data_IF_455849227115
#
_entry.id   IF_455849227115
#
_cell.length_a   1.000
_cell.length_b   1.000
_cell.length_c   1.000
_cell.angle_alpha   90.00
_cell.angle_beta   90.00
_cell.angle_gamma   90.00
#
_symmetry.space_group_name_H-M   'P 1'
#
loop_
_entity.id
_entity.type
_entity.pdbx_description
1 polymer ?
#
# COMPACT_ATOMS: atom_id res chain seq x y z
N UNK A 1 2.52 19.51 -11.23
CA UNK A 1 0.88 18.61 -10.85
C UNK A 1 1.87 16.89 -10.71
N UNK A 2 0.87 16.10 -9.39
CA UNK A 2 1.66 14.97 -9.02
C UNK A 2 0.44 13.80 -10.18
N UNK A 3 1.26 13.05 -11.02
CA UNK A 3 0.38 11.84 -11.25
C UNK A 3 -0.09 10.89 -10.21
N UNK A 4 -1.82 11.19 -10.25
CA UNK A 4 -2.49 10.09 -9.18
C UNK A 4 -2.28 8.75 -9.37
N UNK A 5 -1.96 8.10 -8.02
CA UNK A 5 -1.86 6.59 -8.42
C UNK A 5 -3.80 5.90 -9.17
N UNK A 6 -3.75 4.85 -9.28
CA UNK A 6 -4.83 4.63 -10.04
C UNK A 6 -5.73 4.00 -9.16
N UNK A 7 -6.54 5.24 -8.31
CA UNK A 7 -7.56 4.60 -7.20
C UNK A 7 -9.02 4.39 -7.51
N UNK A 8 -9.27 4.88 -8.71
CA UNK A 8 -10.41 4.77 -9.43
C UNK A 8 -10.91 4.10 -10.53
N UNK A 9 -9.67 3.21 -10.46
CA UNK A 9 -9.97 1.81 -11.70
C UNK A 9 -11.37 0.93 -10.71
N UNK A 10 -11.93 0.31 -12.38
CA UNK A 10 -13.09 -0.44 -12.26
C UNK A 10 -12.73 -1.59 -11.02
N UNK A 11 -13.27 -2.27 -10.97
CA UNK A 11 -13.13 -3.69 -10.14
C UNK A 11 -12.35 -4.54 -10.60
N UNK A 12 -11.86 -5.52 -10.04
CA UNK A 12 -11.29 -7.12 -10.45
C UNK A 12 -11.46 -7.75 -9.70
N UNK A 13 -11.23 -9.27 -10.38
CA UNK A 13 -11.52 -10.42 -9.77
C UNK A 13 -10.83 -10.79 -8.44
N UNK A 14 -9.60 -10.01 -8.71
CA UNK A 14 -8.15 -10.49 -7.57
C UNK A 14 -7.60 -9.18 -7.07
N UNK A 15 -7.87 -9.58 -5.47
CA UNK A 15 -6.92 -8.38 -5.04
C UNK A 15 -6.41 -8.99 -3.50
N UNK A 16 -4.89 -8.53 -3.65
CA UNK A 16 -3.78 -8.71 -2.22
C UNK A 16 -4.45 -7.38 -1.39
N UNK A 17 -4.15 -7.39 -0.16
CA UNK A 17 -4.30 -6.01 1.09
C UNK A 17 -3.13 -6.74 1.70
N UNK A 18 -1.78 -6.00 1.34
CA UNK A 18 -0.44 -6.28 2.65
C UNK A 18 -0.69 -4.99 3.24
N UNK A 19 -0.62 -5.56 4.51
CA UNK A 19 -0.26 -4.30 5.67
C UNK A 19 1.04 -4.65 6.34
N UNK A 20 1.84 -3.55 6.65
CA UNK A 20 3.10 -4.03 7.41
C UNK A 20 3.52 -2.84 8.48
N UNK A 21 3.77 -3.01 9.81
CA UNK A 21 4.28 -2.07 10.33
C UNK A 21 6.07 -1.76 9.36
N UNK A 22 6.35 -0.97 10.20
CA UNK A 22 8.27 0.10 9.93
C UNK A 22 9.07 -0.85 11.06
N UNK A 23 9.63 -1.52 10.93
CA UNK A 23 10.34 -1.55 12.24
C UNK A 23 11.31 -0.46 12.42
N UNK A 24 12.22 -0.27 13.56
CA UNK A 24 13.15 0.37 14.15
C UNK A 24 14.22 0.63 13.27
N UNK A 25 14.54 1.63 12.41
CA UNK A 25 15.38 1.85 11.32
C UNK A 25 15.20 1.66 9.95
N UNK A 26 14.00 0.97 9.94
CA UNK A 26 13.25 0.23 8.68
C UNK A 26 13.00 1.34 7.44
N UNK A 27 13.50 2.84 7.91
CA UNK A 27 12.13 3.85 7.04
C UNK A 27 13.25 3.96 5.81
N UNK A 28 14.52 4.14 5.92
CA UNK A 28 15.33 3.98 4.49
C UNK A 28 15.36 2.75 3.40
N UNK A 29 14.60 1.30 3.56
CA UNK A 29 14.38 0.42 2.81
C UNK A 29 13.44 0.86 2.26
N UNK A 30 12.07 1.43 3.41
CA UNK A 30 11.32 1.83 3.43
C UNK A 30 10.50 3.06 2.27
N UNK A 31 11.86 4.04 2.39
CA UNK A 31 11.56 5.02 1.30
C UNK A 31 12.05 4.68 -0.16
N UNK A 32 13.34 3.82 -0.42
CA UNK A 32 13.64 3.26 -1.57
C UNK A 32 12.69 1.91 -2.41
N UNK A 33 11.75 1.46 -0.91
CA UNK A 33 10.94 0.45 -1.49
C UNK A 33 9.74 1.50 -2.33
N UNK A 34 9.52 2.43 -1.98
CA UNK A 34 8.45 3.49 -2.10
C UNK A 34 8.11 4.13 -3.67
N UNK A 35 10.30 4.22 -4.03
CA UNK A 35 10.71 5.00 -5.07
C UNK A 35 10.80 3.61 -6.06
N UNK A 36 10.87 2.81 -6.11
CA UNK A 36 10.99 1.81 -6.85
C UNK A 36 9.48 1.03 -6.86
N UNK A 37 8.29 1.18 -6.16
CA UNK A 37 7.34 0.56 -6.06
C UNK A 37 6.26 0.26 -8.01
N UNK A 38 6.30 1.79 -8.20
CA UNK A 38 6.05 1.77 -9.72
C UNK A 38 7.16 1.04 -10.79
N UNK A 39 8.43 0.66 -10.34
CA UNK A 39 9.20 -0.13 -11.60
C UNK A 39 8.99 -1.55 -11.25
N UNK A 40 8.64 -2.12 -9.58
CA UNK A 40 8.74 -3.22 -9.04
C UNK A 40 7.27 -3.95 -10.25
N UNK A 41 6.14 -2.96 -9.57
CA UNK A 41 4.97 -3.24 -10.39
C UNK A 41 4.83 -3.38 -12.39
N UNK A 42 5.75 -2.46 -12.87
CA UNK A 42 5.94 -2.57 -14.20
C UNK A 42 6.56 -4.06 -14.41
N UNK A 43 7.69 -4.24 -13.55
CA UNK A 43 8.50 -5.79 -14.13
C UNK A 43 7.60 -6.94 -13.94
N UNK A 44 6.44 -6.90 -13.16
CA UNK A 44 5.46 -7.73 -13.11
C UNK A 44 4.54 -7.64 -13.95
N UNK A 45 3.81 -6.92 -13.97
CA UNK A 45 2.68 -6.82 -15.14
C UNK A 45 3.24 -6.82 -16.48
N UNK A 46 4.48 -6.35 -16.83
CA UNK A 46 5.12 -6.86 -18.31
C UNK A 46 5.21 -8.28 -18.50
N UNK A 47 5.03 -9.12 -17.74
CA UNK A 47 5.37 -10.46 -17.84
C UNK A 47 3.72 -11.03 -17.90
N UNK A 48 3.23 -10.16 -18.09
CA UNK A 48 1.41 -10.87 -17.70
C UNK A 48 0.61 -9.83 -18.45
N UNK A 49 0.93 -9.69 -19.87
CA UNK A 49 -0.53 -8.91 -20.47
C UNK A 49 -1.37 -9.22 -20.38
N UNK A 50 -2.49 -8.14 -20.24
CA UNK A 50 -3.66 -8.19 -20.20
C UNK A 50 -4.08 -8.05 -18.30
N UNK A 51 -3.08 -9.04 -17.63
CA UNK A 51 -3.35 -8.87 -16.15
C UNK A 51 -3.92 -7.69 -15.73
N UNK A 52 -4.00 -6.39 -16.14
CA UNK A 52 -4.57 -5.35 -15.69
C UNK A 52 -3.64 -4.76 -13.97
N UNK A 53 -2.28 -5.22 -13.82
CA UNK A 53 -1.41 -5.24 -12.39
C UNK A 53 -1.42 -3.89 -12.06
N UNK A 54 -2.16 -3.73 -11.19
CA UNK A 54 -2.41 -2.05 -10.28
C UNK A 54 -1.75 -2.48 -8.88
N UNK A 55 -1.07 -1.10 -8.11
CA UNK A 55 -0.77 -1.19 -6.91
C UNK A 55 -1.08 0.26 -6.24
N UNK A 56 -2.06 0.24 -5.18
CA UNK A 56 -1.98 1.94 -4.60
C UNK A 56 -1.22 1.50 -3.58
N UNK A 57 0.31 2.29 -2.75
CA UNK A 57 0.15 2.41 -1.63
C UNK A 57 -0.31 3.57 -0.66
N UNK A 58 -0.73 3.04 0.50
CA UNK A 58 -1.43 4.25 1.33
C UNK A 58 -0.19 3.92 2.51
N UNK A 59 0.08 5.43 3.11
CA UNK A 59 0.76 5.36 4.49
C UNK A 59 0.30 5.87 5.20
N UNK A 60 0.59 5.35 6.55
CA UNK A 60 -0.47 5.82 8.32
C UNK A 60 0.29 7.05 8.77
N UNK A 61 -0.72 7.40 9.39
CA UNK A 61 -0.75 9.00 10.05
C UNK A 61 0.69 8.70 10.68
N UNK A 62 0.91 7.72 11.54
CA UNK A 62 2.23 7.56 12.24
C UNK A 62 3.67 7.56 11.60
N UNK A 63 3.86 6.66 10.40
CA UNK A 63 4.09 6.32 9.27
C UNK A 63 5.34 7.45 8.45
N UNK A 64 4.40 8.34 8.20
CA UNK A 64 3.96 9.79 7.58
C UNK A 64 5.32 10.59 8.20
N UNK A 65 5.37 10.54 9.88
CA UNK A 65 5.92 11.23 10.57
C UNK A 65 7.54 10.77 10.54
N UNK A 66 7.52 9.50 10.35
CA UNK A 66 8.80 8.72 10.34
C UNK A 66 9.51 8.61 8.90
N UNK A 67 8.92 8.91 8.23
CA UNK A 67 9.28 9.24 6.41
C UNK A 67 9.66 9.97 5.80
N UNK A 68 8.70 11.53 6.22
CA UNK A 68 8.39 12.39 5.41
C UNK A 68 8.89 13.41 6.17
N UNK A 69 9.71 14.95 5.70
CA UNK A 69 10.18 15.51 6.66
C UNK A 69 9.27 17.33 6.08
N UNK A 70 8.36 17.21 4.77
CA UNK A 70 7.40 17.57 4.35
C UNK A 70 6.07 17.83 4.82
N UNK A 71 5.07 18.89 4.32
CA UNK A 71 4.42 18.96 4.73
C UNK A 71 2.78 17.90 4.81
N UNK A 72 2.16 17.81 6.46
CA UNK A 72 1.56 16.51 6.34
C UNK A 72 0.06 17.01 5.34
N UNK A 73 -0.27 15.91 4.78
CA UNK A 73 -1.76 16.46 4.37
C UNK A 73 -2.70 16.49 5.35
N UNK A 74 -3.56 17.61 5.37
CA UNK A 74 -4.19 18.63 6.36
C UNK A 74 -5.07 17.58 7.75
N UNK A 75 -5.69 16.28 7.00
CA UNK A 75 -6.34 15.29 7.71
C UNK A 75 -6.09 13.83 7.91
N UNK A 76 -4.77 13.87 7.71
CA UNK A 76 -4.04 12.75 8.34
C UNK A 76 -3.90 12.02 9.56
N UNK A 77 -4.96 11.27 9.65
CA UNK A 77 -4.96 11.05 11.65
C UNK A 77 -5.17 9.24 11.34
N UNK A 78 -4.07 8.71 12.56
CA UNK A 78 -4.84 7.28 13.08
C UNK A 78 -6.76 7.29 13.14
N UNK A 79 -6.95 6.09 12.48
CA UNK A 79 -8.00 5.47 12.93
C UNK A 79 -8.45 5.70 14.15
N UNK A 80 -9.89 6.52 14.93
CA UNK A 80 -9.54 6.82 15.94
C UNK A 80 -10.30 5.57 16.90
N UNK A 81 -10.44 4.19 16.17
CA UNK A 81 -11.55 3.11 16.82
C UNK A 81 -12.83 4.27 16.95
N UNK A 82 -13.99 3.05 17.52
CA UNK A 82 -15.65 2.73 17.60
C UNK A 82 -15.78 1.60 18.46
N UNK A 83 -16.12 2.23 19.55
CA UNK A 83 -16.96 1.37 20.53
C UNK A 83 -18.65 1.94 20.51
N UNK A 84 -19.39 1.05 20.20
CA UNK A 84 -20.50 1.03 20.48
C UNK A 84 -20.88 -0.26 21.64
N UNK A 85 -22.31 0.00 21.83
CA UNK A 85 -22.98 -1.14 22.91
C UNK A 85 -22.69 -2.68 22.49
N UNK A 86 -22.79 -2.68 21.07
CA UNK A 86 -22.43 -4.40 20.58
C UNK A 86 -21.33 -4.54 20.23
N UNK A 87 -21.28 -3.67 18.86
CA UNK A 87 -20.13 -3.70 18.34
C UNK A 87 -18.91 -3.05 18.18
N UNK A 88 -17.57 -3.25 18.11
CA UNK A 88 -16.57 -2.90 18.12
C UNK A 88 -15.93 -2.34 16.88
N UNK A 89 -15.64 -0.66 16.28
CA UNK A 89 -14.22 -1.06 15.29
C UNK A 89 -13.03 -0.70 15.85
N UNK A 90 -11.97 -1.55 16.33
CA UNK A 90 -10.86 -1.33 17.10
C UNK A 90 -9.79 -0.57 15.78
N UNK A 91 -8.71 0.20 16.58
CA UNK A 91 -7.59 0.55 15.85
C UNK A 91 -6.45 -0.34 16.13
N UNK A 92 -6.33 -0.61 14.62
CA UNK A 92 -4.79 -1.65 14.30
C UNK A 92 -3.63 -1.61 13.99
N UNK A 93 -2.82 -2.25 14.12
CA UNK A 93 -1.48 -1.29 13.53
C UNK A 93 -1.29 -1.44 12.01
N UNK A 94 -0.77 -0.42 11.87
CA UNK A 94 -0.44 -0.59 10.21
C UNK A 94 0.26 0.69 9.64
N UNK A 95 1.67 0.79 9.57
CA UNK A 95 2.28 1.91 9.03
C UNK A 95 2.32 1.85 7.08
N UNK A 96 2.15 0.83 6.56
CA UNK A 96 2.15 0.77 5.40
C UNK A 96 0.70 -0.22 4.69
N UNK A 97 0.06 0.26 3.56
CA UNK A 97 -1.05 -0.51 2.57
C UNK A 97 -0.45 -0.72 1.63
N UNK A 98 -0.35 -1.52 0.73
CA UNK A 98 -0.65 -1.75 -0.75
C UNK A 98 -1.71 -2.74 -0.77
N UNK A 99 -2.53 -2.34 -1.64
CA UNK A 99 -3.63 -2.38 -2.54
C UNK A 99 -3.52 -2.84 -4.07
N UNK A 100 -3.45 -4.27 -4.11
CA UNK A 100 -2.62 -5.08 -5.45
C UNK A 100 -4.18 -5.43 -5.91
N UNK A 101 -4.07 -5.21 -7.33
CA UNK A 101 -5.74 -5.55 -7.88
C UNK A 101 -5.10 -6.54 -9.22
N UNK A 102 -5.38 -7.26 -9.64
CA UNK A 102 -5.25 -7.30 -11.20
C UNK A 102 -6.44 -8.58 -11.65
N UNK A 103 -6.36 -8.90 -12.58
CA UNK A 103 -7.43 -9.80 -13.59
C UNK A 103 -7.14 -10.86 -13.10
N UNK A 104 -6.04 -11.32 -12.47
CA UNK A 104 -5.86 -12.66 -12.33
C UNK A 104 -4.33 -12.97 -10.93
N UNK A 105 -5.06 -13.26 -10.36
CA UNK A 105 -4.55 -13.45 -8.65
C UNK A 105 -2.62 -14.01 -8.76
N UNK A 106 -2.55 -14.50 -9.54
CA UNK A 106 -0.65 -14.94 -9.66
C UNK A 106 0.17 -13.43 -9.67
N UNK A 107 -0.66 -12.37 -10.84
CA UNK A 107 0.09 -11.33 -10.59
C UNK A 107 -0.28 -10.54 -9.64
N UNK A 108 -1.42 -10.72 -8.87
CA UNK A 108 -1.17 -9.92 -7.68
C UNK A 108 -0.34 -10.30 -6.39
N UNK A 109 0.07 -12.04 -5.98
CA UNK A 109 0.86 -12.72 -5.65
C UNK A 109 2.18 -12.15 -5.80
N UNK A 110 2.54 -12.19 -7.42
CA UNK A 110 4.42 -11.99 -7.23
C UNK A 110 4.21 -10.45 -6.90
N UNK A 111 3.73 -9.74 -7.15
CA UNK A 111 4.13 -8.36 -7.17
C UNK A 111 3.69 -8.56 -5.64
N UNK A 112 3.59 -8.88 -4.01
CA UNK A 112 3.00 -9.17 -2.98
C UNK A 112 4.53 -9.37 -2.44
N UNK A 113 4.65 -10.88 -3.19
CA UNK A 113 5.78 -11.55 -3.23
C UNK A 113 7.05 -10.39 -3.28
N UNK A 114 7.87 -9.82 -4.65
CA UNK A 114 8.14 -8.79 -4.56
C UNK A 114 8.56 -7.96 -3.66
N UNK A 115 7.57 -7.30 -3.29
CA UNK A 115 7.39 -6.34 -2.22
C UNK A 115 8.01 -6.85 -0.53
N UNK A 116 7.39 -7.76 -0.33
CA UNK A 116 7.83 -8.63 0.89
C UNK A 116 9.34 -8.99 0.73
N UNK A 117 10.23 -9.28 -0.74
CA UNK A 117 11.41 -9.64 -0.43
C UNK A 117 12.80 -8.53 -0.44
N UNK A 118 11.88 -7.02 -0.19
CA UNK A 118 12.51 -6.02 0.12
C UNK A 118 12.91 -5.75 2.05
#
# INVERSE_FOLDING_TARGET
MGEPQPILEPLTPSAIFLVATIDEGGEAAVRDLLADLAGLRRSVGFRLPGAGLTCVAGIGSTAWDRLFAGPRPAELHAFPGFAGPRHQAPATPGDLLFHIKAEVHDACFELAMAIGNR
#
